data_IF_622865067079
#
_entry.id   IF_622865067079
#
_cell.length_a   1.000
_cell.length_b   1.000
_cell.length_c   1.000
_cell.angle_alpha   90.00
_cell.angle_beta   90.00
_cell.angle_gamma   90.00
#
_symmetry.space_group_name_H-M   'P 1'
#
loop_
_entity.id
_entity.type
_entity.pdbx_description
1 polymer ?
#
# COMPACT_ATOMS: atom_id res chain seq x y z
N UNK A 1 -32.32 7.14 -17.19
CA UNK A 1 -30.66 7.57 -17.47
C UNK A 1 -29.72 8.53 -16.73
N UNK A 2 -30.35 9.44 -15.87
CA UNK A 2 -29.56 10.06 -15.29
C UNK A 2 -28.70 9.53 -13.79
N UNK A 3 -29.76 8.27 -13.41
CA UNK A 3 -29.51 7.54 -11.96
C UNK A 3 -28.08 6.98 -12.50
N UNK A 4 -28.13 6.19 -13.39
CA UNK A 4 -27.73 5.03 -14.04
C UNK A 4 -25.91 5.68 -13.66
N UNK A 5 -25.68 7.29 -14.26
CA UNK A 5 -24.14 7.55 -14.36
C UNK A 5 -23.98 7.82 -12.54
N UNK A 6 -24.59 8.35 -11.83
CA UNK A 6 -24.93 8.97 -10.44
C UNK A 6 -24.27 7.88 -9.67
N UNK A 7 -24.80 6.49 -9.59
CA UNK A 7 -24.61 5.22 -9.07
C UNK A 7 -23.37 4.62 -9.23
N UNK A 8 -22.39 4.76 -10.76
CA UNK A 8 -21.57 5.10 -11.42
C UNK A 8 -20.37 5.10 -10.58
N UNK A 9 -20.31 6.55 -10.68
CA UNK A 9 -19.77 7.46 -10.13
C UNK A 9 -19.41 7.55 -8.49
N UNK A 10 -19.96 6.86 -7.69
CA UNK A 10 -20.31 6.16 -6.41
C UNK A 10 -19.41 5.26 -6.29
N UNK A 11 -19.31 3.71 -7.25
CA UNK A 11 -18.67 2.91 -7.29
C UNK A 11 -17.63 3.16 -7.38
N UNK A 12 -16.60 4.02 -8.49
CA UNK A 12 -15.76 4.47 -8.47
C UNK A 12 -15.20 4.94 -7.42
N UNK A 13 -15.52 5.75 -7.07
CA UNK A 13 -14.99 6.87 -5.67
C UNK A 13 -14.64 5.49 -4.64
N UNK A 14 -15.80 4.72 -4.29
CA UNK A 14 -15.57 3.65 -3.45
C UNK A 14 -14.11 2.60 -3.64
N UNK A 15 -14.19 2.25 -5.23
CA UNK A 15 -13.17 1.75 -5.30
C UNK A 15 -11.61 2.36 -5.60
N UNK A 16 -11.18 3.36 -5.80
CA UNK A 16 -10.47 4.16 -5.58
C UNK A 16 -9.68 4.33 -3.98
N UNK A 17 -10.95 4.28 -3.20
CA UNK A 17 -10.56 4.61 -1.57
C UNK A 17 -9.81 3.25 -1.18
N UNK A 18 -10.61 2.10 -2.20
CA UNK A 18 -10.38 0.70 -1.35
C UNK A 18 -9.12 0.47 -1.81
N UNK A 19 -8.53 0.77 -2.85
CA UNK A 19 -6.73 1.03 -3.67
C UNK A 19 -5.90 1.50 -2.89
N UNK A 20 -6.51 3.10 -2.29
CA UNK A 20 -5.67 3.48 -2.03
C UNK A 20 -4.91 3.25 -0.93
N UNK A 21 -4.86 2.24 0.06
CA UNK A 21 -4.29 1.76 1.28
C UNK A 21 -3.48 0.53 1.27
N UNK A 22 -2.93 0.38 -0.07
CA UNK A 22 -1.98 -0.36 -0.07
C UNK A 22 -0.90 0.17 0.47
N UNK A 23 -0.24 -0.39 1.97
CA UNK A 23 0.09 -0.14 2.89
C UNK A 23 1.16 0.54 2.69
N UNK A 24 2.06 1.58 2.73
CA UNK A 24 3.10 2.54 2.35
C UNK A 24 4.25 1.82 3.30
N UNK A 25 4.49 0.47 3.83
CA UNK A 25 5.20 0.41 4.71
C UNK A 25 5.36 -1.35 4.21
N UNK A 26 6.66 -1.84 4.55
CA UNK A 26 7.11 -3.40 4.18
C UNK A 26 7.13 -3.91 5.50
N UNK A 27 6.57 -5.19 5.90
CA UNK A 27 6.63 -5.81 6.91
C UNK A 27 7.57 -6.29 7.34
N UNK A 28 7.66 -6.82 8.84
CA UNK A 28 8.95 -7.62 8.91
C UNK A 28 9.19 -9.11 8.31
N UNK A 29 10.58 -8.96 8.02
CA UNK A 29 10.66 -10.44 7.33
C UNK A 29 10.67 -10.52 5.84
N UNK A 30 9.88 -9.55 5.47
CA UNK A 30 9.90 -8.99 3.65
C UNK A 30 10.98 -8.36 3.33
N UNK A 31 11.04 -8.29 2.03
CA UNK A 31 11.93 -8.19 1.37
C UNK A 31 11.77 -6.47 0.78
N UNK A 32 12.91 -5.55 1.41
CA UNK A 32 12.94 -4.24 1.09
C UNK A 32 13.65 -3.43 -0.19
N UNK A 33 14.53 -4.58 -0.67
CA UNK A 33 15.77 -3.96 -1.25
C UNK A 33 15.03 -3.77 -3.13
N UNK A 34 15.11 -2.34 -3.80
CA UNK A 34 14.53 -2.17 -4.44
C UNK A 34 12.87 -0.97 -4.42
N UNK A 35 12.59 -1.18 -3.12
CA UNK A 35 11.01 -0.56 -2.82
C UNK A 35 11.36 0.44 -1.86
N UNK A 36 11.07 1.94 -2.20
CA UNK A 36 10.99 3.27 -1.75
C UNK A 36 10.07 3.46 -0.44
N UNK A 37 9.97 2.20 0.25
CA UNK A 37 8.81 1.87 1.31
C UNK A 37 9.17 2.01 2.82
N UNK A 38 9.33 2.66 3.40
CA UNK A 38 10.20 2.27 4.75
C UNK A 38 9.51 0.99 5.47
N UNK A 39 10.48 0.23 6.66
CA UNK A 39 9.50 -0.50 7.17
C UNK A 39 8.13 -0.35 8.22
N UNK A 40 7.61 -0.74 8.29
CA UNK A 40 6.46 -0.54 8.90
C UNK A 40 6.41 -0.64 10.97
N UNK A 41 7.58 -1.21 10.98
CA UNK A 41 7.79 -0.91 12.56
C UNK A 41 8.47 -0.27 12.86
N UNK A 42 8.68 0.88 13.83
CA UNK A 42 8.98 2.10 14.53
C UNK A 42 10.56 1.45 15.36
N UNK A 43 11.78 1.37 14.38
CA UNK A 43 12.84 0.57 14.55
C UNK A 43 13.28 -0.18 14.16
N UNK A 44 12.58 -0.57 13.19
CA UNK A 44 12.78 -1.68 11.91
C UNK A 44 13.48 -0.89 10.76
N UNK A 45 14.57 -1.52 9.91
CA UNK A 45 15.64 -0.83 8.64
C UNK A 45 15.56 -1.70 7.74
N UNK A 46 15.39 -1.51 6.63
CA UNK A 46 15.88 -2.69 5.30
C UNK A 46 17.20 -2.97 5.55
N UNK A 47 17.75 -4.34 5.78
CA UNK A 47 18.79 -5.18 5.96
C UNK A 47 19.31 -5.11 4.41
N UNK A 48 20.18 -4.18 4.07
CA UNK A 48 20.87 -4.71 2.49
C UNK A 48 21.70 -5.77 2.21
N UNK A 49 22.13 -6.46 3.77
CA UNK A 49 22.92 -8.08 3.16
C UNK A 49 21.44 -9.07 3.51
N UNK A 50 20.90 -8.64 4.45
CA UNK A 50 19.44 -9.68 4.26
C UNK A 50 18.13 -9.93 3.27
N UNK A 51 18.44 -8.54 2.35
CA UNK A 51 17.62 -7.94 2.18
C UNK A 51 15.68 -8.45 2.43
N UNK A 52 15.90 -7.96 3.74
CA UNK A 52 14.69 -7.52 4.66
C UNK A 52 14.47 -6.62 5.66
N UNK A 53 13.20 -6.51 5.75
CA UNK A 53 13.35 -5.39 7.28
C UNK A 53 13.32 -6.69 8.41
N UNK A 54 14.41 -5.68 9.03
CA UNK A 54 15.15 -6.50 10.17
C UNK A 54 14.70 -4.79 11.62
#
# INVERSE_FOLDING_TARGET
MKFLAILFLVIITYLSLAFGAEKDCIPLGAPCFGTDKPCCEPRTWCSPYANKCL
#
